data_IF_456173284856
#
_entry.id   IF_456173284856
#
_cell.length_a   1.000
_cell.length_b   1.000
_cell.length_c   1.000
_cell.angle_alpha   90.00
_cell.angle_beta   90.00
_cell.angle_gamma   90.00
#
_symmetry.space_group_name_H-M   'P 1'
#
loop_
_entity.id
_entity.type
_entity.pdbx_description
1 polymer ?
#
# COMPACT_ATOMS: atom_id res chain seq x y z
N UNK A 1 2.48 -13.19 19.18
CA UNK A 1 1.46 -11.98 18.55
C UNK A 1 0.94 -12.97 17.34
N UNK A 2 -0.61 -13.00 17.02
CA UNK A 2 -0.92 -13.62 15.98
C UNK A 2 -0.82 -13.15 14.27
N UNK A 3 -0.18 -13.81 13.56
CA UNK A 3 -0.11 -13.28 11.89
C UNK A 3 -1.79 -13.74 11.35
N UNK A 4 -1.77 -12.73 10.27
CA UNK A 4 -2.69 -12.53 9.59
C UNK A 4 -2.61 -12.65 7.86
N UNK A 5 -3.15 -13.38 7.13
CA UNK A 5 -2.56 -13.75 5.93
C UNK A 5 -3.33 -13.30 4.95
N UNK A 6 -2.83 -12.10 3.77
CA UNK A 6 -3.83 -11.74 2.92
C UNK A 6 -3.47 -12.45 1.62
N UNK A 7 -3.80 -13.10 0.39
CA UNK A 7 -3.54 -12.57 -0.78
C UNK A 7 -4.17 -11.77 -1.92
N UNK A 8 -3.56 -11.04 -2.19
CA UNK A 8 -4.16 -10.29 -3.28
C UNK A 8 -3.13 -10.45 -4.75
N UNK A 9 -4.67 -10.55 -5.68
CA UNK A 9 -3.92 -10.79 -7.44
C UNK A 9 -3.92 -9.57 -8.01
N UNK A 10 -3.09 -8.88 -9.00
CA UNK A 10 -3.08 -7.92 -9.88
C UNK A 10 -3.54 -8.83 -11.56
N UNK A 11 -4.73 -8.50 -11.87
CA UNK A 11 -5.20 -9.14 -12.92
C UNK A 11 -5.53 -8.43 -13.83
N UNK A 12 -5.88 -6.74 -13.94
CA UNK A 12 -6.39 -6.28 -14.63
C UNK A 12 -4.69 -5.72 -15.25
N UNK A 13 -4.63 -4.81 -16.30
CA UNK A 13 -3.83 -4.28 -17.09
C UNK A 13 -3.15 -3.03 -16.31
N UNK A 14 -3.97 -2.36 -15.29
CA UNK A 14 -4.12 -1.18 -14.58
C UNK A 14 -3.28 -2.21 -13.22
N UNK A 15 -3.54 -2.69 -12.34
CA UNK A 15 -3.62 -3.66 -11.42
C UNK A 15 -1.81 -4.16 -11.53
N UNK A 16 -1.23 -4.83 -12.93
CA UNK A 16 -0.24 -5.02 -13.63
C UNK A 16 0.82 -3.95 -13.45
N UNK A 17 0.20 -3.31 -13.98
CA UNK A 17 1.05 -1.53 -14.37
C UNK A 17 1.44 -1.12 -12.63
N UNK A 18 0.40 -1.31 -11.83
CA UNK A 18 0.63 -0.74 -10.59
C UNK A 18 1.86 -2.06 -9.78
N UNK A 19 1.74 -3.48 -9.96
CA UNK A 19 2.43 -4.74 -9.52
C UNK A 19 4.05 -3.89 -10.11
N UNK A 20 3.84 -3.82 -10.92
CA UNK A 20 5.41 -3.39 -11.75
C UNK A 20 5.77 -2.07 -11.14
N UNK A 21 5.35 -1.20 -10.44
CA UNK A 21 5.46 0.03 -10.14
C UNK A 21 6.23 -0.31 -8.17
N UNK A 22 5.45 -1.08 -7.94
CA UNK A 22 5.86 -2.30 -6.47
C UNK A 22 7.10 -2.71 -6.25
N UNK A 23 7.24 -3.21 -7.83
CA UNK A 23 9.05 -4.05 -7.86
C UNK A 23 9.75 -2.82 -7.93
N UNK A 24 9.51 -2.13 -8.93
CA UNK A 24 10.53 -1.23 -8.92
C UNK A 24 10.96 -0.75 -7.74
N UNK A 25 9.75 0.02 -7.34
CA UNK A 25 10.32 0.70 -6.05
C UNK A 25 11.14 -0.28 -4.68
N UNK A 26 10.55 -1.62 -4.62
CA UNK A 26 11.11 -2.60 -3.78
C UNK A 26 12.37 -3.00 -4.16
N UNK A 27 13.05 -2.87 -5.28
CA UNK A 27 14.47 -3.10 -5.95
C UNK A 27 15.47 -1.90 -5.26
N UNK A 28 14.46 -0.79 -5.61
CA UNK A 28 15.42 0.84 -5.57
C UNK A 28 15.85 0.63 -4.11
N UNK A 29 14.68 0.24 -3.31
CA UNK A 29 14.74 0.64 -1.71
C UNK A 29 15.33 -0.52 -0.66
N UNK A 30 15.86 -1.61 -1.72
CA UNK A 30 16.15 -2.73 -1.61
C UNK A 30 15.40 -3.41 -0.17
N UNK A 31 14.22 -3.55 -0.59
CA UNK A 31 13.38 -4.74 -0.11
C UNK A 31 12.60 -5.59 -0.49
N UNK A 32 12.00 -6.51 0.04
CA UNK A 32 11.54 -7.75 -0.82
C UNK A 32 9.86 -6.86 -0.72
N UNK A 33 9.20 -7.65 -1.93
CA UNK A 33 7.91 -7.20 -1.97
C UNK A 33 6.71 -6.80 -1.20
N UNK A 34 6.54 -8.07 -0.40
CA UNK A 34 5.77 -8.10 0.56
C UNK A 34 6.37 -7.00 1.67
N UNK A 35 7.74 -6.20 1.71
CA UNK A 35 7.70 -5.19 2.72
C UNK A 35 7.30 -3.63 1.86
N UNK A 36 7.46 -3.82 0.77
CA UNK A 36 7.43 -2.89 0.05
C UNK A 36 5.66 -2.20 -0.04
N UNK A 37 4.94 -3.46 -0.38
CA UNK A 37 3.35 -3.48 -0.57
C UNK A 37 3.19 -3.25 1.03
N UNK A 38 3.39 -3.50 1.97
CA UNK A 38 2.99 -3.40 3.49
C UNK A 38 3.45 -1.72 3.77
N UNK A 39 4.50 -1.26 3.47
CA UNK A 39 4.86 0.43 3.76
C UNK A 39 4.12 1.36 2.99
N UNK A 40 3.26 0.85 1.65
CA UNK A 40 2.56 1.61 0.77
C UNK A 40 0.72 1.37 1.18
N UNK A 41 0.94 0.37 2.24
CA UNK A 41 -0.60 0.17 2.75
C UNK A 41 -0.61 1.04 3.95
N UNK A 42 0.22 0.93 4.47
CA UNK A 42 0.43 1.86 6.06
C UNK A 42 0.97 3.16 5.68
N UNK A 43 1.05 3.79 4.89
CA UNK A 43 0.82 5.47 4.30
C UNK A 43 -0.09 5.55 3.63
N UNK A 44 -0.80 4.98 2.93
CA UNK A 44 -2.28 4.65 2.35
C UNK A 44 -3.34 5.17 3.35
N UNK A 45 -2.97 3.83 4.21
CA UNK A 45 -4.00 4.22 5.77
C UNK A 45 -3.70 5.46 6.50
N UNK A 46 -2.28 6.14 6.62
CA UNK A 46 -2.24 7.41 7.50
C UNK A 46 -2.50 8.56 6.92
N UNK A 47 -2.88 8.36 5.62
CA UNK A 47 -2.92 9.42 4.73
C UNK A 47 -4.84 9.84 4.06
N UNK A 48 -4.92 8.02 4.51
CA UNK A 48 -6.97 8.23 4.62
C UNK A 48 -7.61 8.44 5.85
N UNK A 49 -6.75 8.31 7.25
CA UNK A 49 -6.88 8.72 8.73
C UNK A 49 -7.21 10.43 8.58
N UNK A 50 -5.91 10.70 7.97
CA UNK A 50 -5.93 12.79 7.94
C UNK A 50 -7.18 13.36 7.56
N UNK A 51 -7.09 12.56 6.19
CA UNK A 51 -8.39 12.79 5.29
C UNK A 51 -9.53 12.98 6.47
N UNK A 52 -9.92 12.16 6.49
CA UNK A 52 -11.16 11.55 7.76
C UNK A 52 -10.98 12.74 8.86
N UNK A 53 -10.28 12.78 9.24
CA UNK A 53 -9.70 14.02 10.62
C UNK A 53 -10.34 15.39 10.53
N UNK A 54 -9.67 15.76 8.81
CA UNK A 54 -9.56 17.27 8.34
C UNK A 54 -11.04 17.34 8.24
N UNK A 55 -11.41 16.35 7.83
CA UNK A 55 -13.22 16.91 7.12
C UNK A 55 -14.19 16.67 8.50
N UNK A 56 -13.85 16.38 9.64
CA UNK A 56 -14.21 16.48 10.95
C UNK A 56 -14.35 17.93 11.44
N UNK A 57 -13.07 18.51 11.30
CA UNK A 57 -12.92 19.78 11.17
C UNK A 57 -13.39 21.40 10.96
N UNK A 58 -13.95 20.53 9.53
CA UNK A 58 -14.65 21.56 8.76
C UNK A 58 -15.71 21.69 9.05
N UNK A 59 -16.93 20.99 9.50
CA UNK A 59 -18.15 20.72 10.44
C UNK A 59 -18.46 20.91 11.62
#
# INVERSE_FOLDING_TARGET
MEKKRVNVYFSEDDEIALYITIEALAKEEKRSINQQIKVMLAEAANARRERVEQKKEII
#
